data_IF_577358362671
#
_entry.id   IF_577358362671
#
_cell.length_a   1.000
_cell.length_b   1.000
_cell.length_c   1.000
_cell.angle_alpha   90.00
_cell.angle_beta   90.00
_cell.angle_gamma   90.00
#
_symmetry.space_group_name_H-M   'P 1'
#
loop_
_entity.id
_entity.type
_entity.pdbx_description
1 polymer ?
#
# COMPACT_ATOMS: atom_id res chain seq x y z
N UNK A 1 -47.98 32.07 -10.60
CA UNK A 1 -47.34 31.94 -9.67
C UNK A 1 -45.81 31.42 -9.65
N UNK A 2 -44.82 31.26 -9.07
CA UNK A 2 -43.45 31.64 -9.11
C UNK A 2 -42.56 30.59 -8.91
N UNK A 3 -42.17 29.63 -10.16
CA UNK A 3 -42.10 28.24 -10.25
C UNK A 3 -40.39 28.75 -9.57
N UNK A 4 -39.92 29.97 -8.79
CA UNK A 4 -38.35 30.34 -9.12
C UNK A 4 -37.75 29.05 -7.73
N UNK A 5 -38.16 28.41 -7.22
CA UNK A 5 -37.52 26.92 -6.07
C UNK A 5 -37.40 26.13 -6.85
N UNK A 6 -37.75 25.49 -7.98
CA UNK A 6 -37.54 24.21 -8.92
C UNK A 6 -36.02 24.80 -9.63
N UNK A 7 -36.15 25.98 -9.99
CA UNK A 7 -34.84 25.96 -10.62
C UNK A 7 -33.64 25.95 -10.14
N UNK A 8 -33.78 26.31 -9.05
CA UNK A 8 -32.43 26.20 -8.50
C UNK A 8 -32.27 25.36 -7.24
N UNK A 9 -33.27 24.23 -7.19
CA UNK A 9 -32.71 22.91 -6.67
C UNK A 9 -32.33 21.93 -8.00
N UNK A 10 -32.48 21.84 -9.06
CA UNK A 10 -31.99 21.13 -9.81
C UNK A 10 -30.07 21.27 -10.04
N UNK A 11 -29.97 22.72 -10.16
CA UNK A 11 -28.52 22.71 -10.55
C UNK A 11 -27.46 22.39 -9.19
N UNK A 12 -28.08 22.50 -7.99
CA UNK A 12 -28.10 22.38 -6.80
C UNK A 12 -27.05 20.76 -6.52
N UNK A 13 -28.52 20.08 -6.85
CA UNK A 13 -28.40 18.29 -6.85
C UNK A 13 -27.27 18.04 -7.88
N UNK A 14 -27.00 18.36 -9.33
CA UNK A 14 -26.21 18.30 -9.79
C UNK A 14 -24.56 18.30 -9.69
N UNK A 15 -24.84 19.62 -9.17
CA UNK A 15 -23.12 20.31 -8.70
C UNK A 15 -22.63 19.02 -7.14
N UNK A 16 -23.84 18.62 -6.39
CA UNK A 16 -23.50 17.95 -5.63
C UNK A 16 -23.09 16.66 -5.79
N UNK A 17 -23.61 16.04 -7.21
CA UNK A 17 -23.62 14.81 -7.60
C UNK A 17 -22.19 14.58 -8.11
N UNK A 18 -21.48 15.67 -8.45
CA UNK A 18 -20.30 16.24 -9.45
C UNK A 18 -19.47 16.28 -8.51
N UNK A 19 -19.53 16.77 -7.00
CA UNK A 19 -18.39 16.81 -6.25
C UNK A 19 -18.20 15.32 -5.65
N UNK A 20 -19.10 14.58 -5.97
CA UNK A 20 -18.83 13.18 -4.93
C UNK A 20 -18.18 12.64 -5.88
N UNK A 21 -18.36 12.81 -7.44
CA UNK A 21 -17.95 11.94 -8.34
C UNK A 21 -16.09 12.44 -8.24
N UNK A 22 -15.92 13.91 -8.11
CA UNK A 22 -14.57 14.28 -7.61
C UNK A 22 -13.72 14.11 -6.60
N UNK A 23 -14.77 13.55 -5.52
CA UNK A 23 -13.91 13.28 -4.55
C UNK A 23 -13.66 11.49 -4.54
N UNK A 24 -14.74 10.91 -5.20
CA UNK A 24 -14.15 8.95 -5.14
C UNK A 24 -13.04 9.42 -6.48
N UNK A 25 -13.19 10.00 -7.63
CA UNK A 25 -12.27 9.99 -8.62
C UNK A 25 -11.14 9.61 -7.69
N UNK A 26 -10.68 11.07 -7.02
CA UNK A 26 -9.48 11.44 -6.34
C UNK A 26 -9.23 10.45 -5.29
N UNK A 27 -9.70 9.68 -4.16
CA UNK A 27 -9.40 8.62 -3.54
C UNK A 27 -9.63 7.13 -4.49
N UNK A 28 -9.85 6.93 -5.55
CA UNK A 28 -10.05 5.88 -6.27
C UNK A 28 -8.40 5.84 -6.87
N UNK A 29 -7.64 7.31 -7.24
CA UNK A 29 -6.22 7.67 -7.86
C UNK A 29 -5.14 7.48 -6.58
N UNK A 30 -5.84 8.16 -5.73
CA UNK A 30 -4.86 8.10 -3.92
C UNK A 30 -4.78 6.42 -3.81
N UNK A 31 -5.47 5.95 -4.11
CA UNK A 31 -5.79 3.85 -3.68
C UNK A 31 -4.92 3.48 -4.68
N UNK A 32 -4.41 4.00 -5.77
CA UNK A 32 -3.80 2.77 -7.27
C UNK A 32 -2.60 3.69 -6.73
N UNK A 33 -2.39 4.64 -6.23
CA UNK A 33 -0.90 5.21 -5.92
C UNK A 33 -0.48 4.27 -5.26
N UNK A 34 -0.74 4.26 -3.36
CA UNK A 34 -0.82 3.50 -2.54
C UNK A 34 -0.34 2.05 -2.85
N UNK A 35 -0.92 1.60 -3.37
CA UNK A 35 -1.14 0.49 -4.14
C UNK A 35 0.29 -0.03 -4.97
N UNK A 36 0.61 0.71 -5.60
CA UNK A 36 1.82 0.80 -6.45
C UNK A 36 3.11 0.93 -6.00
N UNK A 37 3.31 2.05 -4.58
CA UNK A 37 4.35 2.61 -3.55
C UNK A 37 4.13 0.92 -2.48
N UNK A 38 3.47 -0.01 -2.25
CA UNK A 38 3.78 -0.66 -1.09
C UNK A 38 4.41 -2.04 -2.57
N UNK A 39 3.93 -2.08 -3.56
CA UNK A 39 4.18 -3.28 -4.55
C UNK A 39 5.63 -2.26 -4.98
N UNK A 40 5.81 -1.65 -5.17
CA UNK A 40 7.46 -1.26 -5.56
C UNK A 40 8.25 -1.71 -4.23
N UNK A 41 7.65 -0.86 -2.94
CA UNK A 41 8.78 -1.50 -1.46
C UNK A 41 8.61 -2.69 -1.30
N UNK A 42 7.68 -3.70 -1.32
CA UNK A 42 7.52 -5.21 -1.26
C UNK A 42 8.94 -5.76 -2.11
N UNK A 43 8.70 -5.44 -3.48
CA UNK A 43 9.50 -5.68 -4.58
C UNK A 43 10.98 -5.69 -4.22
N UNK A 44 11.54 -4.17 -3.85
CA UNK A 44 12.46 -3.73 -3.69
C UNK A 44 13.17 -4.65 -2.09
N UNK A 45 12.40 -4.54 -1.10
CA UNK A 45 12.81 -5.04 0.06
C UNK A 45 13.12 -6.88 -0.30
N UNK A 46 12.59 -7.44 -0.90
CA UNK A 46 12.41 -8.70 -1.17
C UNK A 46 13.70 -9.13 -2.03
N UNK A 47 13.97 -7.86 -2.69
CA UNK A 47 15.40 -7.99 -3.85
C UNK A 47 16.71 -7.86 -2.71
N UNK A 48 16.46 -7.30 -1.60
CA UNK A 48 17.20 -6.80 -1.05
C UNK A 48 17.87 -8.18 0.00
N UNK A 49 16.51 -8.66 0.62
CA UNK A 49 17.06 -9.22 1.14
C UNK A 49 17.44 -11.20 0.25
N UNK A 50 17.11 -10.83 -0.86
CA UNK A 50 17.85 -11.92 -0.91
C UNK A 50 19.24 -12.41 -1.61
N UNK A 51 19.55 -11.16 -1.58
CA UNK A 51 21.09 -10.42 -1.83
C UNK A 51 22.26 -10.59 -0.37
N UNK A 52 20.87 -10.69 0.74
CA UNK A 52 21.78 -10.69 1.67
C UNK A 52 21.11 -12.40 2.77
N UNK A 53 21.68 -13.60 2.26
CA UNK A 53 21.41 -14.62 2.94
C UNK A 53 22.08 -15.19 3.82
N UNK A 54 22.28 -16.29 4.30
CA UNK A 54 23.07 -16.48 5.43
C UNK A 54 24.29 -16.79 5.35
N UNK A 55 25.04 -17.04 3.76
CA UNK A 55 26.28 -17.09 3.56
C UNK A 55 27.07 -15.73 3.12
N UNK A 56 26.03 -14.33 3.19
CA UNK A 56 26.51 -13.41 3.04
C UNK A 56 27.52 -12.49 3.96
N UNK A 57 27.62 -13.29 5.20
CA UNK A 57 28.91 -12.43 6.15
C UNK A 57 27.86 -11.39 6.51
N UNK A 58 26.58 -11.20 5.96
CA UNK A 58 26.00 -9.75 6.66
C UNK A 58 24.33 -10.68 6.56
N UNK A 59 24.11 -11.53 7.13
CA UNK A 59 22.50 -12.28 6.93
C UNK A 59 21.22 -11.15 7.49
N UNK A 60 20.28 -10.67 6.68
CA UNK A 60 19.39 -9.92 6.32
C UNK A 60 18.35 -10.90 8.33
N UNK A 61 18.21 -9.69 8.56
CA UNK A 61 17.52 -10.37 9.83
C UNK A 61 15.79 -9.47 9.79
N UNK A 62 14.64 -9.83 9.89
CA UNK A 62 13.30 -9.31 10.11
C UNK A 62 13.48 -7.79 9.70
N UNK A 63 14.30 -7.36 10.89
CA UNK A 63 14.29 -5.81 11.47
C UNK A 63 14.75 -4.77 9.87
N UNK A 64 15.84 -5.29 9.50
CA UNK A 64 16.63 -4.90 8.58
C UNK A 64 15.83 -4.56 6.83
N UNK A 65 14.99 -5.92 6.67
CA UNK A 65 14.18 -5.62 5.90
C UNK A 65 12.90 -5.24 5.73
N UNK A 66 12.55 -5.30 7.27
CA UNK A 66 11.28 -3.65 7.17
C UNK A 66 11.87 -2.69 7.32
N UNK A 67 13.29 -2.42 7.59
CA UNK A 67 13.65 -0.90 7.76
C UNK A 67 13.77 -0.47 6.15
N UNK A 68 14.22 -1.52 5.61
CA UNK A 68 14.23 -0.93 3.94
C UNK A 68 12.98 -1.02 3.27
N UNK A 69 11.92 -2.02 3.69
CA UNK A 69 10.91 -1.54 2.99
C UNK A 69 10.12 -0.44 3.48
N UNK A 70 10.41 0.13 4.82
CA UNK A 70 9.73 1.39 5.37
C UNK A 70 10.50 2.62 4.49
N UNK A 71 12.08 2.37 4.04
CA UNK A 71 12.80 3.68 3.62
C UNK A 71 12.60 3.68 1.83
N UNK A 72 11.82 2.73 1.30
CA UNK A 72 11.00 2.70 -0.25
C UNK A 72 9.48 2.99 0.00
N UNK A 73 8.79 3.16 0.94
CA UNK A 73 7.55 3.42 0.85
C UNK A 73 7.69 4.93 0.25
N UNK A 74 7.05 5.44 -0.51
CA UNK A 74 7.03 7.02 -0.79
C UNK A 74 5.34 7.31 -0.48
N UNK A 75 6.00 8.73 -0.49
CA UNK A 75 4.64 9.64 0.54
C UNK A 75 3.25 8.57 0.79
N UNK A 76 3.64 7.70 1.60
CA UNK A 76 2.50 6.95 2.63
C UNK A 76 3.15 7.16 3.97
N UNK A 77 2.43 7.15 4.54
CA UNK A 77 2.57 7.20 6.47
C UNK A 77 3.20 5.60 6.70
N UNK A 78 4.01 5.45 6.79
CA UNK A 78 5.00 4.36 7.80
C UNK A 78 3.95 3.67 8.93
N UNK A 79 3.44 4.65 9.36
CA UNK A 79 2.24 4.26 10.61
C UNK A 79 1.53 3.16 10.71
N UNK A 80 1.03 3.53 9.20
CA UNK A 80 -0.30 2.52 8.84
C UNK A 80 0.54 1.13 7.67
N UNK A 81 1.86 0.96 8.14
CA UNK A 81 2.22 -0.18 7.47
C UNK A 81 2.74 -1.56 8.44
N UNK A 82 2.10 -2.40 7.96
CA UNK A 82 2.87 -3.91 8.37
C UNK A 82 3.32 -4.76 7.60
N UNK A 83 4.87 -4.80 8.05
CA UNK A 83 5.19 -6.06 7.13
C UNK A 83 5.71 -7.35 7.75
N UNK A 84 5.30 -8.45 6.69
CA UNK A 84 5.66 -9.50 7.20
C UNK A 84 6.58 -10.01 6.39
N UNK A 85 7.68 -11.00 7.16
CA UNK A 85 8.71 -11.33 6.26
C UNK A 85 8.80 -13.17 6.77
N UNK A 86 9.06 -13.56 5.97
CA UNK A 86 9.15 -15.07 6.00
C UNK A 86 10.22 -15.53 4.87
N UNK A 87 10.79 -16.66 5.70
CA UNK A 87 12.13 -17.46 4.65
C UNK A 87 11.53 -18.83 4.40
N UNK A 88 11.69 -19.32 3.46
CA UNK A 88 10.97 -20.75 3.23
C UNK A 88 11.94 -21.66 2.36
N UNK A 89 12.70 -23.00 2.58
CA UNK A 89 12.74 -23.22 4.38
C UNK A 89 13.78 -22.32 5.60
N UNK A 90 14.44 -21.91 4.95
CA UNK A 90 15.32 -21.25 5.68
C UNK A 90 15.75 -19.94 4.75
N UNK A 91 17.17 -19.24 5.80
CA UNK A 91 17.36 -18.15 5.02
C UNK A 91 19.26 -18.48 4.32
N UNK A 92 19.11 -19.27 3.74
CA UNK A 92 20.01 -20.28 3.18
C UNK A 92 20.24 -19.95 1.26
N UNK A 93 21.01 -19.88 0.75
CA UNK A 93 21.22 -20.09 -1.00
C UNK A 93 20.01 -21.13 -1.36
N UNK A 94 19.08 -20.63 -2.39
CA UNK A 94 17.93 -21.57 -2.98
C UNK A 94 17.20 -21.58 -2.11
N UNK A 95 16.74 -21.24 -1.36
CA UNK A 95 15.92 -20.83 -0.17
C UNK A 95 15.09 -19.81 -1.31
N UNK A 96 13.58 -19.29 -0.58
CA UNK A 96 12.67 -18.22 -0.95
C UNK A 96 12.59 -17.63 0.20
N UNK A 97 12.62 -16.29 0.05
CA UNK A 97 12.47 -14.98 0.89
C UNK A 97 11.47 -14.44 0.10
N UNK A 98 9.82 -13.92 1.25
CA UNK A 98 8.88 -13.51 0.81
C UNK A 98 8.24 -12.30 1.70
N UNK A 99 8.44 -11.14 1.02
CA UNK A 99 7.90 -9.96 1.56
C UNK A 99 6.57 -9.58 1.38
N UNK A 100 5.94 -9.09 2.42
CA UNK A 100 4.31 -8.95 2.59
C UNK A 100 4.25 -7.71 2.93
N UNK A 101 4.03 -7.11 2.45
CA UNK A 101 3.63 -5.25 2.94
C UNK A 101 1.86 -5.24 2.92
N UNK A 102 0.98 -4.80 3.96
CA UNK A 102 0.09 -4.60 4.12
C UNK A 102 0.11 -2.98 4.83
N UNK A 103 -0.81 -2.35 3.87
CA UNK A 103 -1.23 -0.66 4.06
C UNK A 103 -2.86 -0.41 4.76
N UNK A 104 -3.12 -0.01 5.79
CA UNK A 104 -4.45 0.42 6.18
C UNK A 104 -4.63 1.75 5.63
N UNK A 105 -5.65 1.57 4.62
CA UNK A 105 -6.12 2.94 3.31
C UNK A 105 -7.26 3.34 4.03
N UNK A 106 -7.18 5.35 3.52
CA UNK A 106 -8.03 5.42 4.37
C UNK A 106 -8.85 6.27 3.46
N UNK A 107 -9.64 6.23 3.31
CA UNK A 107 -10.84 7.09 2.18
C UNK A 107 -11.32 7.79 2.82
N UNK A 108 -11.55 9.44 1.83
CA UNK A 108 -12.07 10.31 1.63
C UNK A 108 -13.48 10.71 2.63
N UNK A 109 -13.85 9.60 0.99
CA UNK A 109 -15.36 9.91 0.91
C UNK A 109 -16.45 9.19 1.75
N UNK A 110 -15.61 7.63 1.91
CA UNK A 110 -16.56 7.04 3.20
C UNK A 110 -15.54 6.99 4.39
N UNK A 111 -15.97 7.95 5.14
CA UNK A 111 -15.69 7.81 6.57
C UNK A 111 -16.26 6.39 7.61
N UNK A 112 -16.00 5.31 7.00
CA UNK A 112 -16.21 3.67 7.33
C UNK A 112 -15.42 3.59 8.77
N UNK A 113 -15.61 4.17 9.83
CA UNK A 113 -14.98 4.34 11.15
C UNK A 113 -13.93 2.94 11.26
N UNK A 114 -14.82 1.67 11.11
CA UNK A 114 -14.44 0.29 11.17
C UNK A 114 -14.25 -0.11 10.25
N UNK A 115 -14.09 -0.12 9.02
CA UNK A 115 -13.65 -0.75 7.69
C UNK A 115 -12.47 0.21 6.89
N UNK A 116 -11.34 -0.38 7.93
CA UNK A 116 -9.89 -0.32 7.01
C UNK A 116 -9.99 -0.56 5.95
N UNK A 117 -9.74 -0.32 4.44
CA UNK A 117 -9.20 -0.59 3.88
C UNK A 117 -8.02 -1.47 3.57
N UNK A 118 -7.57 -2.25 3.27
CA UNK A 118 -6.57 -3.20 3.92
C UNK A 118 -5.88 -3.32 2.27
N UNK A 119 -4.73 -2.56 1.29
CA UNK A 119 -3.97 -3.08 0.28
C UNK A 119 -2.44 -4.18 0.95
N UNK A 120 -2.82 -5.27 0.09
CA UNK A 120 -1.91 -6.05 0.34
C UNK A 120 -1.05 -6.35 -1.28
N UNK A 121 0.38 -6.38 -0.53
CA UNK A 121 1.12 -6.83 -1.84
C UNK A 121 2.30 -8.21 -1.68
N UNK A 122 2.90 -8.76 -2.07
CA UNK A 122 3.57 -9.64 -1.90
C UNK A 122 4.62 -9.81 -3.02
N UNK A 123 5.89 -10.03 -2.50
CA UNK A 123 6.91 -10.29 -3.49
C UNK A 123 7.92 -11.47 -3.03
N UNK A 124 8.37 -12.82 -3.69
CA UNK A 124 9.32 -13.63 -3.71
C UNK A 124 10.23 -13.39 -3.85
N UNK A 125 11.32 -13.81 -3.86
CA UNK A 125 13.05 -13.70 -4.67
C UNK A 125 13.45 -14.79 -4.02
N UNK A 126 14.18 -15.92 -4.79
CA UNK A 126 15.33 -16.49 -4.25
C UNK A 126 16.47 -15.72 -3.83
N UNK A 127 16.95 -16.81 -2.73
CA UNK A 127 18.28 -15.54 -1.98
C UNK A 127 19.21 -16.76 -2.61
N UNK A 128 20.47 -16.06 -3.61
CA UNK A 128 21.61 -16.26 -4.35
C UNK A 128 22.73 -16.02 -3.05
N UNK A 129 22.77 -15.83 -1.96
CA UNK A 129 24.01 -15.38 -0.77
C UNK A 129 23.53 -15.44 0.37
#
# INVERSE_FOLDING_TARGET
MKRRGSTMLEPAFITSLFLILLIGITDFGRMGFAYNSIAFAAHRAARWASTRGSSSGHAAAVADVQAEAQANLTALDNTQLTVGVTWTPNNNPGSTVQVQLTYNFKPLLIPISSTKLKLKSTSAQIIIQ
#
